data_IF_842955636509
#
_entry.id   IF_842955636509
#
_cell.length_a   1.000
_cell.length_b   1.000
_cell.length_c   1.000
_cell.angle_alpha   90.00
_cell.angle_beta   90.00
_cell.angle_gamma   90.00
#
_symmetry.space_group_name_H-M   'P 1'
#
loop_
_entity.id
_entity.type
_entity.pdbx_description
1 polymer ?
#
# COMPACT_ATOMS: atom_id res chain seq x y z
N UNK A 1 -18.20 -13.40 1.07
CA UNK A 1 -17.04 -14.20 0.68
C UNK A 1 -16.15 -13.29 0.20
N UNK A 2 -14.70 -13.11 1.05
CA UNK A 2 -13.95 -12.07 0.13
C UNK A 2 -13.30 -12.69 -1.68
N UNK A 3 -13.08 -11.87 -2.08
CA UNK A 3 -12.51 -12.10 -3.78
C UNK A 3 -11.38 -12.19 -3.98
N UNK A 4 -10.79 -13.00 -4.24
CA UNK A 4 -8.78 -12.94 -4.49
C UNK A 4 -8.97 -13.44 -5.95
N UNK A 5 -8.15 -12.01 -6.59
CA UNK A 5 -7.54 -12.78 -8.03
C UNK A 5 -6.21 -12.68 -8.05
N UNK A 6 -5.78 -14.15 -8.64
CA UNK A 6 -4.74 -14.31 -9.14
C UNK A 6 -4.14 -13.86 -10.07
N UNK A 7 -3.22 -13.18 -10.70
CA UNK A 7 -2.72 -13.10 -12.03
C UNK A 7 -1.10 -13.99 -12.22
N UNK A 8 -1.00 -15.12 -12.68
CA UNK A 8 -0.02 -16.00 -12.56
C UNK A 8 -0.07 -17.01 -13.83
N UNK A 9 1.27 -16.75 -14.03
CA UNK A 9 1.35 -17.68 -15.92
C UNK A 9 1.72 -19.39 -15.23
N UNK A 10 2.04 -19.68 -14.59
CA UNK A 10 2.84 -20.94 -13.74
C UNK A 10 1.51 -21.74 -13.46
N UNK A 11 1.16 -22.65 -14.19
CA UNK A 11 -0.14 -23.21 -13.61
C UNK A 11 -0.11 -24.17 -12.18
N UNK A 12 1.07 -24.45 -11.96
CA UNK A 12 1.15 -25.16 -10.18
C UNK A 12 1.12 -24.30 -9.52
N UNK A 13 1.63 -23.41 -9.38
CA UNK A 13 1.54 -22.05 -8.93
C UNK A 13 -0.15 -21.60 -8.53
N UNK A 14 -0.88 -21.37 -9.58
CA UNK A 14 -2.38 -21.18 -9.77
C UNK A 14 -3.04 -22.22 -9.04
N UNK A 15 -3.08 -23.45 -9.19
CA UNK A 15 -3.42 -24.51 -8.68
C UNK A 15 -3.47 -24.88 -6.77
N UNK A 16 -1.88 -24.32 -6.45
CA UNK A 16 -1.06 -24.41 -5.02
C UNK A 16 -1.57 -23.24 -4.73
N UNK A 17 -2.07 -21.79 -4.81
CA UNK A 17 -2.76 -20.74 -4.03
C UNK A 17 -3.86 -20.79 -4.76
N UNK A 18 -5.22 -21.37 -4.97
CA UNK A 18 -6.33 -21.35 -5.31
C UNK A 18 -6.68 -23.02 -4.19
N UNK A 19 -6.19 -23.64 -3.98
CA UNK A 19 -6.39 -24.88 -3.12
C UNK A 19 -6.13 -24.61 -1.89
N UNK A 20 -5.34 -24.05 -1.57
CA UNK A 20 -4.96 -23.47 -0.05
C UNK A 20 -6.05 -22.34 0.59
N UNK A 21 -6.14 -20.95 -0.59
CA UNK A 21 -7.43 -19.83 -0.10
C UNK A 21 -8.49 -20.57 -0.28
N UNK A 22 -9.09 -20.83 -1.29
CA UNK A 22 -10.42 -21.62 -1.07
C UNK A 22 -10.69 -22.33 0.34
N UNK A 23 -9.76 -23.23 0.66
CA UNK A 23 -9.81 -24.22 1.63
C UNK A 23 -10.00 -23.13 3.17
N UNK A 24 -9.29 -21.93 3.07
CA UNK A 24 -9.35 -20.88 4.09
C UNK A 24 -10.72 -19.64 3.79
N UNK A 25 -11.13 -20.04 3.30
CA UNK A 25 -12.43 -19.33 3.11
C UNK A 25 -12.89 -18.36 1.96
N UNK A 26 -11.86 -18.17 1.39
CA UNK A 26 -11.67 -17.24 0.23
C UNK A 26 -12.58 -17.45 -1.67
N UNK A 27 -12.78 -16.66 -2.14
CA UNK A 27 -13.30 -16.99 -4.03
C UNK A 27 -12.07 -16.96 -4.50
N UNK A 28 -11.66 -17.82 -4.92
CA UNK A 28 -10.28 -17.82 -6.04
C UNK A 28 -10.72 -17.38 -7.65
N UNK A 29 -10.30 -16.26 -8.36
CA UNK A 29 -10.28 -16.28 -9.69
C UNK A 29 -8.89 -16.42 -9.94
N UNK A 30 -8.50 -16.71 -10.73
CA UNK A 30 -7.11 -16.97 -11.59
C UNK A 30 -7.18 -16.15 -12.99
N UNK A 31 -6.22 -15.71 -13.73
CA UNK A 31 -5.60 -15.08 -15.30
C UNK A 31 -4.26 -15.43 -14.95
N UNK A 32 -3.84 -16.37 -16.48
CA UNK A 32 -2.49 -16.65 -16.98
C UNK A 32 -2.13 -15.60 -18.03
N UNK A 33 -2.82 -14.37 -17.98
CA UNK A 33 -1.76 -12.82 -18.57
C UNK A 33 -2.12 -11.70 -17.97
N UNK A 34 -1.25 -10.87 -18.16
CA UNK A 34 -2.01 -9.33 -17.77
C UNK A 34 -2.71 -8.80 -18.02
N UNK A 35 -3.24 -9.03 -19.79
CA UNK A 35 -4.55 -8.29 -20.04
C UNK A 35 -5.41 -8.83 -20.39
N UNK A 36 -5.70 -10.21 -19.70
CA UNK A 36 -7.09 -10.86 -18.98
C UNK A 36 -7.29 -10.39 -17.68
N UNK A 37 -5.90 -10.40 -16.73
CA UNK A 37 -6.09 -10.11 -15.89
C UNK A 37 -7.08 -8.24 -15.57
N UNK A 38 -6.34 -8.00 -16.32
CA UNK A 38 -6.63 -6.41 -15.44
C UNK A 38 -8.30 -6.12 -16.95
N UNK A 39 -8.53 -6.84 -17.45
CA UNK A 39 -10.13 -7.13 -18.29
C UNK A 39 -10.79 -7.68 -16.98
N UNK A 40 -10.16 -8.51 -16.10
CA UNK A 40 -11.25 -9.29 -15.06
C UNK A 40 -11.18 -7.85 -13.53
N UNK A 41 -10.26 -7.83 -13.47
CA UNK A 41 -9.95 -6.51 -12.70
C UNK A 41 -11.55 -5.16 -13.11
N UNK A 42 -11.63 -4.73 -13.75
CA UNK A 42 -12.04 -3.70 -14.04
C UNK A 42 -13.78 -4.32 -14.68
N UNK A 43 -14.48 -5.48 -14.75
CA UNK A 43 -15.23 -5.94 -14.43
C UNK A 43 -15.91 -6.51 -13.45
N UNK A 44 -15.28 -6.79 -12.88
CA UNK A 44 -15.02 -7.55 -11.42
C UNK A 44 -14.11 -6.91 -10.59
N UNK A 45 -14.08 -6.06 -9.96
CA UNK A 45 -12.83 -5.52 -8.86
C UNK A 45 -12.74 -6.90 -7.79
N UNK A 46 -11.68 -7.55 -7.54
CA UNK A 46 -11.34 -8.68 -6.25
C UNK A 46 -11.30 -7.49 -4.92
N UNK A 47 -11.43 -8.18 -3.92
CA UNK A 47 -11.16 -7.97 -2.78
C UNK A 47 -9.44 -7.40 -2.39
N UNK A 48 -9.01 -8.41 -2.89
CA UNK A 48 -6.89 -8.41 -3.29
C UNK A 48 -6.77 -8.71 -4.54
N UNK A 49 -5.58 -8.54 -5.25
CA UNK A 49 -5.09 -9.24 -5.93
C UNK A 49 -3.46 -9.66 -5.53
N UNK A 50 -3.50 -10.77 -5.62
CA UNK A 50 -1.98 -11.54 -6.01
C UNK A 50 -1.27 -11.31 -8.17
N UNK A 51 -0.60 -11.27 -7.78
CA UNK A 51 -0.01 -10.68 -8.97
C UNK A 51 1.34 -10.98 -9.36
N UNK A 52 1.81 -11.69 -9.90
CA UNK A 52 3.25 -12.16 -10.50
C UNK A 52 3.46 -11.26 -11.06
N UNK A 53 5.24 -10.65 -10.73
CA UNK A 53 5.45 -10.23 -11.61
C UNK A 53 6.42 -9.90 -12.55
N UNK A 54 6.53 -11.17 -13.03
CA UNK A 54 7.12 -11.81 -14.33
C UNK A 54 6.03 -12.38 -15.02
N UNK A 55 5.05 -11.55 -15.84
CA UNK A 55 3.83 -12.12 -16.67
C UNK A 55 4.85 -11.86 -18.02
N UNK A 56 4.03 -12.72 -19.01
CA UNK A 56 4.18 -12.19 -20.34
C UNK A 56 3.82 -11.01 -20.81
N UNK A 57 4.08 -10.13 -22.13
CA UNK A 57 3.52 -9.71 -22.50
C UNK A 57 3.52 -8.50 -21.52
N UNK A 58 3.17 -8.10 -20.31
CA UNK A 58 2.55 -6.85 -19.76
C UNK A 58 2.81 -7.41 -18.14
N UNK A 59 4.19 -6.83 -18.00
CA UNK A 59 4.49 -6.91 -16.72
C UNK A 59 3.60 -6.46 -15.48
N UNK A 60 3.75 -7.59 -14.12
CA UNK A 60 3.34 -6.99 -13.20
C UNK A 60 3.44 -5.53 -12.61
N UNK A 61 4.65 -5.37 -12.97
CA UNK A 61 4.91 -3.99 -12.49
C UNK A 61 4.27 -2.57 -13.25
N UNK A 62 3.74 -3.07 -14.55
CA UNK A 62 3.50 -1.91 -15.91
C UNK A 62 0.87 -2.15 -15.23
N UNK A 63 1.01 -3.53 -14.83
CA UNK A 63 -0.28 -3.92 -14.20
C UNK A 63 -0.25 -3.30 -12.85
N UNK A 64 0.28 -2.70 -11.86
CA UNK A 64 0.27 -2.22 -10.92
C UNK A 64 0.41 -0.90 -10.96
N UNK A 65 1.42 -0.13 -11.85
CA UNK A 65 1.30 1.34 -12.43
C UNK A 65 -0.21 1.56 -12.26
N UNK A 66 -0.94 1.13 -13.53
CA UNK A 66 -2.20 1.52 -14.54
C UNK A 66 -3.55 1.15 -13.03
N UNK A 67 -3.32 0.16 -11.97
CA UNK A 67 -4.32 -0.04 -11.26
C UNK A 67 -4.03 1.53 -10.27
N UNK A 68 -3.26 2.07 -10.19
CA UNK A 68 -2.42 2.97 -9.25
C UNK A 68 -3.51 4.08 -9.71
N UNK A 69 -2.89 4.52 -10.51
CA UNK A 69 -3.74 5.55 -11.80
C UNK A 69 -4.92 5.46 -12.04
N UNK A 70 -5.41 4.23 -11.36
CA UNK A 70 -7.05 4.45 -11.87
C UNK A 70 -7.57 4.87 -10.56
N UNK A 71 -8.49 5.86 -9.95
CA UNK A 71 -8.99 6.47 -9.42
C UNK A 71 -9.85 5.55 -8.57
N UNK A 72 -10.55 4.39 -9.44
CA UNK A 72 -11.74 3.47 -8.59
C UNK A 72 -10.88 1.89 -8.07
N UNK A 73 -9.59 2.09 -8.55
CA UNK A 73 -9.31 0.68 -8.22
C UNK A 73 -7.92 1.19 -7.43
N UNK A 74 -7.37 2.39 -6.99
CA UNK A 74 -6.32 2.64 -6.63
C UNK A 74 -5.86 2.09 -5.28
N UNK A 75 -6.79 1.68 -4.63
CA UNK A 75 -7.28 1.52 -3.04
C UNK A 75 -7.25 -0.28 -3.06
N UNK A 76 -7.26 -0.79 -4.17
CA UNK A 76 -7.09 -2.60 -4.38
C UNK A 76 -5.73 -2.62 -3.72
N UNK A 77 -5.82 -3.80 -3.06
CA UNK A 77 -4.63 -4.55 -1.98
C UNK A 77 -3.81 -5.17 -3.24
N UNK A 78 -2.75 -4.59 -3.13
CA UNK A 78 -1.96 -5.69 -3.99
C UNK A 78 -0.66 -6.77 -3.66
N UNK A 79 -0.79 -7.97 -3.76
CA UNK A 79 0.50 -8.93 -2.75
C UNK A 79 1.25 -9.02 -4.32
N UNK A 80 2.42 -8.91 -4.65
CA UNK A 80 3.72 -9.37 -5.68
C UNK A 80 3.87 -10.65 -5.05
N UNK A 81 4.06 -11.28 -6.14
CA UNK A 81 4.44 -12.54 -6.19
C UNK A 81 5.90 -12.22 -7.18
N UNK A 82 7.52 -12.88 -6.38
CA UNK A 82 8.55 -12.21 -6.76
C UNK A 82 9.39 -13.54 -7.19
N UNK A 83 9.99 -14.00 -8.21
CA UNK A 83 11.16 -14.61 -8.15
C UNK A 83 12.40 -14.41 -6.84
N UNK A 84 12.99 -15.05 -5.99
CA UNK A 84 13.87 -14.77 -5.20
C UNK A 84 14.54 -14.14 -6.11
N UNK A 85 15.24 -12.86 -6.27
CA UNK A 85 16.10 -12.01 -6.46
C UNK A 85 16.47 -10.59 -5.38
N UNK A 86 17.06 -9.90 -5.81
CA UNK A 86 18.01 -9.06 -5.21
C UNK A 86 16.43 -7.94 -4.46
N UNK A 87 17.31 -7.90 -2.78
CA UNK A 87 16.34 -6.55 -2.39
C UNK A 87 16.04 -5.49 -3.24
N UNK A 88 16.78 -5.09 -4.27
CA UNK A 88 16.30 -4.22 -5.27
C UNK A 88 15.13 -4.42 -5.92
N UNK A 89 14.54 -5.76 -6.35
CA UNK A 89 13.50 -5.76 -6.58
C UNK A 89 11.96 -5.66 -5.73
N UNK A 90 12.29 -5.86 -4.43
CA UNK A 90 11.29 -5.37 -3.75
C UNK A 90 11.02 -3.99 -3.19
N UNK A 91 11.71 -3.34 -3.09
CA UNK A 91 11.98 -1.66 -3.14
C UNK A 91 11.38 -1.32 -4.59
N UNK A 92 12.04 -1.85 -5.58
CA UNK A 92 10.73 -1.85 -7.04
C UNK A 92 9.43 -1.98 -7.04
N UNK A 93 8.75 -2.78 -6.32
CA UNK A 93 7.38 -3.58 -6.64
C UNK A 93 7.32 -2.09 -5.48
N UNK A 94 7.47 -2.45 -4.21
CA UNK A 94 6.75 -1.05 -3.21
C UNK A 94 6.94 0.52 -3.95
N UNK A 95 8.32 0.53 -4.68
CA UNK A 95 7.91 1.88 -5.21
C UNK A 95 7.33 2.17 -6.34
N UNK A 96 6.81 0.59 -7.53
CA UNK A 96 5.61 1.03 -8.04
C UNK A 96 4.38 0.95 -7.39
N UNK A 97 4.03 0.68 -6.05
CA UNK A 97 2.56 0.53 -5.48
C UNK A 97 1.72 -0.77 -5.00
N UNK A 98 3.00 -1.66 -4.77
CA UNK A 98 2.33 -3.02 -4.11
C UNK A 98 2.48 -2.28 -2.81
N UNK A 99 1.45 -3.36 -2.04
CA UNK A 99 0.80 -2.87 -0.76
C UNK A 99 2.31 -4.08 0.30
N UNK A 100 2.33 -5.22 -0.08
CA UNK A 100 3.49 -6.45 0.32
C UNK A 100 3.97 -7.29 -1.16
N UNK A 101 4.89 -8.14 -0.78
CA UNK A 101 5.16 -8.88 -1.58
C UNK A 101 5.61 -10.30 -0.94
N UNK A 102 5.73 -10.96 -1.85
CA UNK A 102 6.03 -12.84 -0.92
C UNK A 102 7.19 -13.64 -2.27
N UNK A 103 7.95 -13.71 -1.77
CA UNK A 103 9.08 -14.56 -2.86
C UNK A 103 8.44 -15.99 -3.44
N UNK A 104 8.74 -16.31 -4.22
CA UNK A 104 9.10 -17.59 -4.85
C UNK A 104 10.19 -18.40 -4.61
N UNK A 105 10.29 -19.78 -3.98
CA UNK A 105 9.02 -20.21 -3.57
C UNK A 105 9.10 -20.15 -2.36
N UNK A 106 7.20 -19.71 -1.68
CA UNK A 106 6.22 -19.64 -0.77
C UNK A 106 5.97 -20.33 -0.06
N UNK A 107 5.75 -20.70 1.10
CA UNK A 107 4.89 -21.38 1.99
C UNK A 107 3.35 -20.90 1.57
N UNK A 108 2.59 -21.79 1.44
CA UNK A 108 0.70 -21.49 0.90
C UNK A 108 0.72 -20.52 2.69
N UNK A 109 1.13 -21.36 3.71
CA UNK A 109 0.75 -20.68 4.80
C UNK A 109 1.03 -19.39 5.15
N UNK A 110 2.44 -19.04 4.40
CA UNK A 110 2.47 -17.68 4.32
C UNK A 110 1.77 -16.91 3.57
N UNK A 111 1.42 -17.52 2.12
CA UNK A 111 0.78 -16.34 1.33
C UNK A 111 -0.71 -16.30 2.23
N UNK A 112 -0.94 -17.37 3.02
CA UNK A 112 -2.74 -16.84 3.31
C UNK A 112 -2.99 -15.97 4.95
N UNK A 113 -1.60 -15.83 4.97
CA UNK A 113 -1.18 -14.82 6.42
C UNK A 113 -1.03 -13.49 5.86
N UNK A 114 0.05 -13.32 4.82
CA UNK A 114 -0.44 -11.82 3.69
C UNK A 114 -1.57 -11.20 3.56
N UNK A 115 -2.10 -12.25 2.87
CA UNK A 115 -4.07 -12.16 2.35
C UNK A 115 -4.36 -11.69 3.49
N UNK A 116 -4.81 -12.20 4.36
CA UNK A 116 -5.52 -11.78 5.64
C UNK A 116 -4.97 -10.27 6.48
N UNK A 117 -3.85 -10.32 6.58
CA UNK A 117 -2.97 -9.37 7.11
C UNK A 117 -3.47 -7.92 6.10
N UNK A 118 -3.60 -8.17 4.60
CA UNK A 118 -3.81 -6.89 3.85
C UNK A 118 -5.16 -6.91 3.90
N UNK A 119 -6.14 -7.53 3.75
CA UNK A 119 -7.56 -7.32 3.57
C UNK A 119 -7.87 -7.06 5.20
N UNK A 120 -7.35 -7.30 6.19
CA UNK A 120 -7.31 -6.94 7.50
C UNK A 120 -7.37 -5.23 7.76
N UNK A 121 -5.75 -4.81 6.51
CA UNK A 121 -5.52 -3.30 6.63
C UNK A 121 -6.78 -2.34 5.51
N UNK A 122 -7.54 -3.21 4.48
CA UNK A 122 -8.41 -2.42 4.09
C UNK A 122 -9.71 -2.04 4.90
N UNK A 123 -10.05 -2.85 5.92
CA UNK A 123 -10.95 -2.86 7.21
C UNK A 123 -11.44 -1.30 7.93
N UNK A 124 -12.08 -0.55 7.97
CA UNK A 124 -12.39 0.86 8.73
C UNK A 124 -11.98 0.43 10.51
N UNK A 125 -10.89 1.54 10.57
CA UNK A 125 -9.87 1.14 12.23
C UNK A 125 -11.49 1.60 13.13
N UNK A 126 -11.55 1.26 14.63
CA UNK A 126 -13.01 2.44 15.29
C UNK A 126 -12.00 2.97 16.06
N UNK A 127 -10.69 4.04 15.36
CA UNK A 127 -9.83 5.25 15.75
C UNK A 127 -11.86 6.65 15.23
N UNK A 128 -11.05 7.38 16.74
CA UNK A 128 -12.32 8.41 16.12
C UNK A 128 -12.10 9.13 14.94
N UNK A 129 -12.88 9.06 13.75
CA UNK A 129 -13.03 9.66 12.10
C UNK A 129 -13.11 11.22 12.58
N UNK A 130 -11.97 12.28 13.08
CA UNK A 130 -12.25 13.29 12.66
C UNK A 130 -11.23 13.73 11.25
N UNK A 131 -11.58 14.62 10.21
CA UNK A 131 -11.26 15.09 9.56
C UNK A 131 -10.00 15.96 9.97
N UNK A 132 -8.99 16.32 9.38
CA UNK A 132 -7.51 17.15 9.83
C UNK A 132 -7.34 17.93 8.44
N UNK A 133 -7.61 18.94 9.09
CA UNK A 133 -7.22 20.39 8.33
C UNK A 133 -5.57 20.30 8.61
N UNK A 134 -4.91 21.11 7.59
CA UNK A 134 -3.49 21.38 7.75
C UNK A 134 -3.16 22.25 6.42
N UNK A 135 -3.13 23.27 6.31
CA UNK A 135 -2.08 24.59 5.44
C UNK A 135 -2.59 24.18 3.64
N UNK A 136 -4.02 23.86 4.01
CA UNK A 136 -4.84 23.77 2.75
C UNK A 136 -4.65 22.01 2.23
N UNK A 137 -4.15 20.88 3.19
CA UNK A 137 -4.44 19.60 3.60
C UNK A 137 -5.39 19.11 3.68
N UNK A 138 -6.59 18.49 3.58
CA UNK A 138 -7.66 17.84 3.92
C UNK A 138 -7.64 16.11 3.96
N UNK A 139 -7.82 15.95 5.64
CA UNK A 139 -7.94 14.47 5.52
C UNK A 139 -9.14 13.83 5.81
N UNK A 140 -9.86 12.82 5.18
CA UNK A 140 -11.24 12.55 5.70
C UNK A 140 -10.84 11.34 5.50
N UNK A 141 -11.10 10.51 7.01
CA UNK A 141 -10.98 9.30 7.22
C UNK A 141 -12.82 8.27 7.04
N UNK A 142 -13.77 9.55 6.76
CA UNK A 142 -14.92 8.64 6.40
C UNK A 142 -15.35 8.05 5.18
N UNK A 143 -14.32 8.67 4.32
CA UNK A 143 -14.51 8.95 2.92
C UNK A 143 -13.30 8.57 2.18
N UNK A 144 -11.85 8.43 3.23
CA UNK A 144 -10.74 8.35 2.80
C UNK A 144 -10.60 9.32 1.31
N UNK A 145 -10.81 10.41 1.17
CA UNK A 145 -10.25 11.11 0.87
C UNK A 145 -9.54 12.58 1.62
N UNK A 146 -8.27 12.65 0.43
CA UNK A 146 -7.48 13.48 0.67
C UNK A 146 -7.58 14.36 -0.39
N UNK A 147 -7.57 15.99 -0.18
CA UNK A 147 -7.23 17.04 -1.35
C UNK A 147 -5.90 17.88 -0.51
N UNK A 148 -5.65 18.72 -1.89
CA UNK A 148 -4.32 19.62 -1.51
C UNK A 148 -4.79 20.88 -2.26
N UNK A 149 -5.10 21.70 -1.12
CA UNK A 149 -5.43 23.25 -1.82
C UNK A 149 -6.89 22.79 -2.59
N UNK A 150 -7.63 21.96 -2.30
CA UNK A 150 -8.67 21.78 -2.99
C UNK A 150 -9.06 21.03 -3.77
N UNK A 151 -7.91 20.29 -4.27
CA UNK A 151 -7.51 19.31 -5.25
C UNK A 151 -7.84 18.17 -5.17
N UNK A 152 -8.22 16.80 -5.56
CA UNK A 152 -8.27 15.44 -5.14
C UNK A 152 -6.99 14.58 -5.06
N UNK A 153 -6.47 14.22 -4.07
CA UNK A 153 -5.23 13.82 -3.98
C UNK A 153 -5.61 12.05 -4.06
N UNK A 154 -5.35 11.01 -4.73
CA UNK A 154 -5.24 9.75 -4.99
C UNK A 154 -4.17 8.95 -4.25
N UNK A 155 -4.40 8.43 -3.14
CA UNK A 155 -3.76 7.33 -2.35
C UNK A 155 -4.09 6.21 -2.24
N UNK A 156 -3.11 5.24 -2.11
CA UNK A 156 -3.38 3.63 -2.05
C UNK A 156 -4.02 3.55 -0.45
N UNK A 157 -4.54 2.31 -0.22
CA UNK A 157 -4.96 2.17 1.67
C UNK A 157 -4.07 2.41 2.17
N UNK A 158 -3.05 1.84 2.35
CA UNK A 158 -1.23 1.87 2.77
C UNK A 158 -1.16 3.49 3.00
N UNK A 159 -0.72 4.11 2.14
CA UNK A 159 -0.38 5.70 1.88
C UNK A 159 -1.76 6.29 2.99
N UNK A 160 -2.77 6.50 2.41
CA UNK A 160 -4.18 6.83 3.32
C UNK A 160 -3.83 6.58 4.30
N UNK A 161 -3.55 5.57 5.11
CA UNK A 161 -3.46 5.02 6.67
C UNK A 161 -2.15 5.83 7.02
N UNK A 162 -0.80 5.27 6.51
CA UNK A 162 0.49 6.01 7.04
C UNK A 162 0.17 7.54 7.23
N UNK A 163 -0.39 8.34 6.23
CA UNK A 163 -0.37 9.53 6.19
C UNK A 163 -1.60 9.92 7.49
N UNK A 164 -2.46 9.71 7.71
CA UNK A 164 -3.95 9.98 8.64
C UNK A 164 -3.30 9.47 9.95
N UNK A 165 -2.22 8.67 10.29
CA UNK A 165 -1.49 8.13 11.32
C UNK A 165 -0.79 9.09 12.06
N UNK A 166 0.00 9.64 10.86
CA UNK A 166 1.34 10.65 11.44
C UNK A 166 0.32 11.71 11.35
N UNK A 167 -0.75 12.54 10.85
CA UNK A 167 -1.32 13.27 11.01
C UNK A 167 -2.51 13.46 12.32
N UNK A 168 -2.82 12.87 12.75
CA UNK A 168 -3.96 12.44 13.73
C UNK A 168 -2.64 12.95 14.95
N UNK A 169 -1.63 12.79 15.06
CA UNK A 169 -0.83 13.15 16.10
C UNK A 169 0.50 13.66 15.48
N UNK A 170 0.45 15.52 15.15
CA UNK A 170 1.26 16.13 14.91
C UNK A 170 2.39 16.46 15.62
N UNK A 171 3.40 16.66 15.93
CA UNK A 171 4.70 17.19 15.94
C UNK A 171 5.24 16.07 16.37
N UNK A 172 4.49 14.68 16.16
CA UNK A 172 5.21 13.61 17.83
C UNK A 172 6.33 12.75 16.61
N UNK A 173 7.19 12.51 16.77
CA UNK A 173 8.30 11.96 16.35
C UNK A 173 8.30 10.56 16.31
N UNK A 174 7.81 9.47 15.14
CA UNK A 174 7.58 7.85 15.49
C UNK A 174 8.87 7.41 14.64
N UNK A 175 9.61 6.34 15.39
CA UNK A 175 10.13 5.60 14.25
C UNK A 175 10.12 4.86 13.20
N UNK A 176 10.80 4.31 12.58
CA UNK A 176 10.53 3.13 11.26
C UNK A 176 9.29 1.84 11.74
N UNK A 177 9.81 1.87 12.82
CA UNK A 177 9.46 0.43 13.33
C UNK A 177 8.09 0.90 14.04
N UNK A 178 7.64 1.33 14.97
CA UNK A 178 6.08 2.62 15.29
C UNK A 178 5.67 2.54 14.27
N UNK A 179 6.11 2.91 13.40
CA UNK A 179 5.35 3.02 12.13
C UNK A 179 4.74 1.86 11.33
N UNK A 180 5.82 0.85 10.63
CA UNK A 180 5.33 -0.34 11.02
C UNK A 180 4.58 -0.98 11.60
N UNK A 181 4.93 -1.16 13.10
CA UNK A 181 3.45 -1.60 13.73
C UNK A 181 1.90 -1.55 13.74
N UNK A 182 2.15 0.41 13.41
CA UNK A 182 1.16 0.94 13.70
C UNK A 182 -0.34 0.73 12.41
N UNK A 183 0.52 0.86 11.19
CA UNK A 183 0.16 0.85 9.63
C UNK A 183 0.15 -0.47 9.05
N UNK A 184 1.22 -1.24 9.49
CA UNK A 184 1.27 -2.80 8.90
C UNK A 184 0.64 -4.36 10.09
N UNK A 185 0.92 -3.62 11.04
CA UNK A 185 0.17 -4.36 12.39
C UNK A 185 1.86 -5.15 12.76
N UNK A 186 1.31 -5.98 14.00
CA UNK A 186 2.71 -6.96 14.08
C UNK A 186 3.52 -8.17 13.26
N UNK A 187 2.19 -7.99 12.65
CA UNK A 187 2.10 -9.80 11.80
C UNK A 187 2.43 -9.07 10.16
N UNK A 188 4.17 -8.44 10.27
CA UNK A 188 4.38 -7.85 9.28
C UNK A 188 5.65 -8.33 8.38
N UNK A 189 5.28 -8.56 7.56
CA UNK A 189 6.17 -9.32 6.45
C UNK A 189 7.22 -8.31 5.39
N UNK A 190 6.90 -6.75 5.82
CA UNK A 190 7.87 -5.65 4.84
C UNK A 190 8.87 -5.36 6.36
N UNK A 191 9.66 -4.22 5.98
CA UNK A 191 10.83 -4.23 6.72
C UNK A 191 10.95 -2.76 6.80
N UNK A 192 11.58 -2.22 8.19
CA UNK A 192 11.64 -0.94 8.52
C UNK A 192 11.75 0.46 7.04
N UNK A 193 12.71 -0.33 6.32
CA UNK A 193 13.02 0.10 4.99
C UNK A 193 12.08 1.03 3.94
N UNK A 194 10.51 -0.19 4.09
CA UNK A 194 9.48 0.02 3.48
C UNK A 194 8.69 1.47 3.81
N UNK A 195 9.20 1.68 5.25
CA UNK A 195 8.12 2.93 5.50
C UNK A 195 8.88 4.32 4.82
N UNK A 196 10.27 3.89 4.38
CA UNK A 196 11.12 5.46 3.43
C UNK A 196 10.22 5.40 2.01
N UNK A 197 9.88 4.24 1.84
CA UNK A 197 9.61 3.79 0.18
C UNK A 197 8.12 4.75 0.46
N UNK A 198 7.20 4.82 1.31
CA UNK A 198 5.81 5.07 1.46
C UNK A 198 5.89 6.61 1.66
N UNK A 199 6.59 6.87 2.63
CA UNK A 199 6.90 8.38 2.95
C UNK A 199 7.44 9.11 1.30
N UNK A 200 8.21 8.77 0.64
CA UNK A 200 8.73 9.14 -0.40
C UNK A 200 7.48 9.83 -1.31
N UNK A 201 7.03 8.49 -1.52
CA UNK A 201 5.44 8.64 -2.31
C UNK A 201 4.56 9.38 -1.63
N UNK A 202 4.10 9.57 -0.74
CA UNK A 202 3.28 10.32 0.21
C UNK A 202 3.96 11.42 -0.08
N UNK A 203 5.03 12.03 0.01
CA UNK A 203 5.70 13.74 -0.11
C UNK A 203 5.47 13.91 -1.98
N UNK A 204 5.49 13.23 -2.95
CA UNK A 204 5.60 13.32 -4.37
C UNK A 204 3.73 13.87 -4.36
N UNK A 205 2.87 13.18 -3.79
CA UNK A 205 1.46 13.47 -3.62
C UNK A 205 0.99 14.70 -2.91
N UNK A 206 1.49 14.57 -1.40
CA UNK A 206 0.74 15.59 -1.08
C UNK A 206 2.06 17.29 -0.70
N UNK A 207 2.90 17.00 -0.72
CA UNK A 207 3.72 18.20 -1.11
C UNK A 207 4.07 18.84 -2.34
N UNK A 208 4.50 20.49 -1.85
CA UNK A 208 4.39 21.32 -3.21
C UNK A 208 5.51 20.70 -3.64
N UNK A 209 6.75 20.45 -2.63
CA UNK A 209 8.14 20.07 -3.04
C UNK A 209 8.39 18.89 -1.94
N UNK A 210 8.86 17.60 -2.78
CA UNK A 210 8.59 16.23 -1.78
C UNK A 210 10.43 16.57 -1.34
N UNK A 211 11.38 17.44 -1.81
CA UNK A 211 12.37 17.33 -1.49
C UNK A 211 12.59 18.62 0.11
N UNK A 212 12.04 19.29 -0.18
CA UNK A 212 11.94 20.08 1.24
C UNK A 212 9.97 20.41 1.93
N UNK A 213 9.77 19.13 2.64
CA UNK A 213 8.21 18.56 3.10
C UNK A 213 8.03 19.62 3.50
N UNK A 214 6.65 20.18 3.64
CA UNK A 214 6.04 20.89 4.61
C UNK A 214 5.32 20.06 5.82
N UNK A 215 5.09 18.90 5.05
CA UNK A 215 4.19 18.08 6.26
C UNK A 215 4.78 17.30 6.90
N UNK A 216 5.44 16.26 6.21
CA UNK A 216 6.13 14.97 6.06
C UNK A 216 7.37 14.94 6.48
N UNK A 217 8.20 15.65 7.62
CA UNK A 217 9.18 15.60 8.02
C UNK A 217 10.27 14.62 8.50
N UNK A 218 11.23 14.46 7.79
CA UNK A 218 12.32 13.14 8.69
C UNK A 218 13.23 13.91 9.58
N UNK A 219 13.16 13.54 11.23
CA UNK A 219 14.05 13.62 11.60
C UNK A 219 15.32 12.88 12.19
N UNK A 220 16.40 13.13 11.62
CA UNK A 220 17.74 12.51 11.22
C UNK A 220 17.73 11.88 12.52
N UNK A 221 18.19 10.51 12.37
CA UNK A 221 18.61 8.86 13.39
C UNK A 221 16.94 8.81 14.17
N UNK A 222 15.96 9.29 14.35
CA UNK A 222 14.98 8.99 14.99
C UNK A 222 13.82 8.23 14.19
N UNK A 223 13.60 9.07 12.79
CA UNK A 223 12.18 8.82 12.12
C UNK A 223 11.41 9.96 11.09
N UNK A 224 10.29 9.75 11.69
CA UNK A 224 9.24 10.61 10.93
C UNK A 224 8.05 11.02 11.66
N UNK A 225 7.78 12.35 10.84
CA UNK A 225 6.80 12.96 12.22
C UNK A 225 5.59 13.97 11.01
N UNK A 226 4.55 14.39 11.07
CA UNK A 226 3.90 15.55 10.54
C UNK A 226 3.84 16.20 11.48
N UNK A 227 4.31 17.52 10.72
CA UNK A 227 4.25 19.30 11.09
C UNK A 227 2.91 19.99 10.63
N UNK A 228 2.05 19.98 11.93
CA UNK A 228 0.70 20.89 11.50
C UNK A 228 0.57 22.26 10.94
N UNK A 229 1.60 23.12 12.00
CA UNK A 229 2.01 24.56 11.89
C UNK A 229 3.68 24.86 11.70
N UNK A 230 4.06 25.78 10.68
CA UNK A 230 5.45 26.26 10.63
C UNK A 230 6.12 26.33 11.94
N UNK A 231 6.84 26.00 12.07
CA UNK A 231 7.86 26.79 13.67
C UNK A 231 8.02 28.23 12.66
N UNK A 232 6.84 28.64 13.26
CA UNK A 232 7.25 30.44 13.68
C UNK A 232 8.71 30.34 13.88
N UNK A 233 9.78 30.99 12.81
CA UNK A 233 10.93 31.29 13.50
C UNK A 233 11.12 32.26 14.71
N UNK A 234 11.25 31.52 15.94
CA UNK A 234 11.58 32.56 16.74
C UNK A 234 13.21 32.30 16.61
N UNK A 235 13.19 34.07 15.87
CA UNK A 235 14.61 34.45 15.85
C UNK A 235 14.35 34.90 17.25
N UNK A 236 15.86 34.80 17.99
CA UNK A 236 16.04 35.53 19.43
C UNK A 236 17.61 35.47 18.49
#
# INVERSE_FOLDING_TARGET
MKRVLLIEDDRDIVELVRYNLEREGFQVASATDGASGLAQIRKTPPDILLLDLMLPKLSGLDICKEIRRDTSLNRLPILMLTARGEEADRVVGLEMGADDYVTKPFSPRELGARVKALLRRTEPTNEPRRVIEARGLSIDPSSYRVTRDGKPVTLSTLEFRLLYYLATRPNRVFTRDQLLDAVWGTERFVTPRSVDVYIRRLREKVEIDADHPAFLKTVRGAGYMFESEGQSEKQE
#
